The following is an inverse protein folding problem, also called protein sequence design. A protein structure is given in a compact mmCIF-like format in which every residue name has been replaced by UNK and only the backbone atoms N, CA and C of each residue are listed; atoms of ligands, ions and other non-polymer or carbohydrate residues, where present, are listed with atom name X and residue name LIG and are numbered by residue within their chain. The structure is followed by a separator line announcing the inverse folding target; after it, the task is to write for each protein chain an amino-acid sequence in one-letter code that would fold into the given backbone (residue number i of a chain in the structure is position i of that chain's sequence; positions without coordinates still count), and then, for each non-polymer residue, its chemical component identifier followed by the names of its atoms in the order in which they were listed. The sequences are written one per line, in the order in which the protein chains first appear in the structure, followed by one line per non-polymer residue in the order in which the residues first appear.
data_IF_184028571949
#
_entry.id   IF_184028571949
#
_cell.length_a   1.000
_cell.length_b   1.000
_cell.length_c   1.000
_cell.angle_alpha   90.00
_cell.angle_beta   90.00
_cell.angle_gamma   90.00
#
_symmetry.space_group_name_H-M   'P 1'
#
loop_
_entity.id
_entity.type
_entity.pdbx_description
1 polymer ?
#
# COMPACT_ATOMS: atom_id res chain seq x y z
N UNK A 1 -17.37 -2.56 -5.78
CA UNK A 1 -16.24 -3.28 -4.71
C UNK A 1 -15.04 -2.54 -4.54
N UNK A 2 -14.26 -1.57 -4.01
CA UNK A 2 -12.69 -1.10 -3.81
C UNK A 2 -11.88 -1.45 -2.96
N UNK A 3 -10.82 -1.88 -2.80
CA UNK A 3 -9.68 -2.13 -1.98
C UNK A 3 -8.69 -1.05 -2.14
N UNK A 4 -8.76 -0.07 -1.14
CA UNK A 4 -7.75 0.87 -1.00
C UNK A 4 -6.64 0.33 -0.46
N UNK A 5 -5.42 0.57 -1.12
CA UNK A 5 -4.32 -0.01 -0.69
C UNK A 5 -2.93 0.72 -0.78
N UNK A 6 -2.60 0.72 0.42
CA UNK A 6 -1.18 1.19 0.56
C UNK A 6 0.07 0.74 1.40
N UNK A 7 1.42 0.47 1.21
CA UNK A 7 2.05 -0.03 1.55
C UNK A 7 3.51 0.27 1.44
N UNK A 8 3.91 -0.05 2.62
CA UNK A 8 5.61 0.42 3.34
C UNK A 8 6.58 -1.12 2.43
N UNK A 9 7.66 -0.76 2.28
CA UNK A 9 8.40 -1.64 1.70
C UNK A 9 9.69 -1.43 2.88
N UNK A 10 10.47 -2.74 2.59
CA UNK A 10 12.26 -1.99 2.75
C UNK A 10 12.62 -0.88 2.03
N UNK A 11 12.74 -0.49 0.92
CA UNK A 11 13.36 0.37 -0.30
C UNK A 11 14.12 -1.19 -1.04
N UNK A 12 15.42 -0.86 -2.05
CA UNK A 12 16.29 -1.53 -2.09
C UNK A 12 16.03 -1.69 -3.72
N UNK A 13 16.67 -2.74 -4.50
CA UNK A 13 16.75 -2.71 -5.93
C UNK A 13 15.31 -3.35 -6.26
N UNK A 14 14.93 -3.22 -7.24
CA UNK A 14 13.68 -3.54 -8.03
C UNK A 14 13.24 -5.19 -7.88
N UNK A 15 12.27 -5.19 -7.83
CA UNK A 15 11.80 -6.74 -7.30
C UNK A 15 12.53 -7.33 -5.65
N UNK A 16 13.75 -7.04 -5.27
CA UNK A 16 14.13 -7.38 -3.92
C UNK A 16 14.03 -7.22 -2.84
N UNK A 17 12.51 -5.76 -2.82
CA UNK A 17 11.74 -5.13 -1.72
C UNK A 17 11.28 -6.06 -1.47
N UNK A 18 10.87 -6.11 0.56
CA UNK A 18 10.25 -6.80 1.03
C UNK A 18 8.93 -5.53 1.65
N UNK A 19 7.78 -6.23 2.18
CA UNK A 19 6.05 -5.17 2.68
C UNK A 19 6.86 -5.13 4.18
N UNK A 20 7.04 -3.85 4.82
CA UNK A 20 6.88 -3.94 6.63
C UNK A 20 5.91 -3.26 6.60
N UNK A 21 5.11 -2.78 6.21
CA UNK A 21 3.94 -2.66 6.66
C UNK A 21 2.46 -2.20 5.39
N UNK A 22 1.20 -2.73 5.48
CA UNK A 22 0.09 -3.00 4.15
C UNK A 22 -1.05 -2.41 5.05
N UNK A 23 -1.55 -1.60 4.87
CA UNK A 23 -3.10 -0.97 4.83
C UNK A 23 -4.29 -1.11 3.88
N UNK A 24 -5.50 -1.94 4.06
CA UNK A 24 -6.11 -2.31 3.09
C UNK A 24 -7.76 -2.00 3.34
N UNK A 25 -8.45 -0.89 2.60
CA UNK A 25 -9.30 -0.85 3.23
C UNK A 25 -10.84 -1.17 1.81
N UNK A 26 -11.48 -1.76 2.58
CA UNK A 26 -12.54 -2.18 1.62
C UNK A 26 -13.59 -1.12 1.70
N UNK A 27 -14.47 -0.32 0.43
CA UNK A 27 -15.06 0.58 0.44
C UNK A 27 -15.90 0.11 -0.44
N UNK A 28 -17.64 0.77 -0.46
CA UNK A 28 -18.12 0.67 -0.99
C UNK A 28 -18.73 1.74 -1.99
N UNK A 29 -18.06 2.49 -1.46
CA UNK A 29 -18.27 3.50 -2.62
C UNK A 29 -19.00 5.01 -1.57
N UNK A 30 -19.55 4.63 -0.33
CA UNK A 30 -19.90 5.39 0.97
C UNK A 30 -19.18 5.36 2.07
N UNK A 31 -18.86 4.16 2.30
CA UNK A 31 -18.04 4.22 3.32
C UNK A 31 -17.15 2.89 3.45
N UNK A 32 -16.33 2.60 4.38
CA UNK A 32 -14.90 1.67 4.73
C UNK A 32 -16.17 0.62 5.48
N UNK A 33 -15.89 -0.99 4.72
CA UNK A 33 -17.19 -2.13 5.14
C UNK A 33 -15.93 -2.59 5.41
N UNK A 34 -14.85 -2.61 5.73
CA UNK A 34 -14.11 -3.86 6.31
C UNK A 34 -12.40 -3.33 6.09
N UNK A 35 -11.49 -3.57 6.93
CA UNK A 35 -10.11 -2.77 6.84
C UNK A 35 -9.08 -4.04 7.17
N UNK A 36 -7.64 -4.30 7.04
CA UNK A 36 -7.09 -4.99 6.90
C UNK A 36 -5.57 -3.67 7.53
N UNK A 37 -5.15 -3.99 8.74
CA UNK A 37 -3.33 -3.03 9.28
C UNK A 37 -2.77 -3.83 9.22
N UNK A 38 -1.81 -4.11 8.85
CA UNK A 38 -0.38 -4.92 9.77
C UNK A 38 1.10 -4.64 9.15
N UNK A 39 1.13 -4.73 10.27
CA UNK A 39 3.03 -4.60 9.91
C UNK A 39 3.50 -6.11 9.54
N UNK A 40 4.40 -6.18 8.83
CA UNK A 40 4.64 -7.26 8.02
C UNK A 40 6.27 -7.90 8.28
N UNK A 41 6.83 -8.63 8.70
CA UNK A 41 7.92 -9.41 8.87
C UNK A 41 8.52 -9.12 7.39
N UNK A 42 9.97 -8.74 6.60
CA UNK A 42 9.77 -8.63 5.59
C UNK A 42 11.39 -9.98 5.51
N UNK A 43 11.63 -10.52 6.49
CA UNK A 43 12.80 -11.15 6.75
C UNK A 43 13.87 -10.55 5.61
N UNK A 44 14.49 -9.77 5.97
CA UNK A 44 15.43 -8.88 5.39
C UNK A 44 15.61 -7.73 5.68
N UNK A 45 16.57 -6.90 5.52
CA UNK A 45 16.99 -5.94 6.21
C UNK A 45 16.28 -4.63 5.35
N UNK A 46 16.06 -3.60 6.54
CA UNK A 46 15.48 -2.05 6.03
C UNK A 46 16.75 -1.56 5.61
N UNK A 47 16.26 -0.50 4.39
CA UNK A 47 17.32 0.36 4.02
C UNK A 47 17.24 1.38 5.04
N UNK A 48 18.33 2.21 5.47
CA UNK A 48 18.40 3.36 6.51
C UNK A 48 17.41 4.21 6.22
N UNK A 49 17.50 4.71 4.97
CA UNK A 49 16.57 5.83 4.75
C UNK A 49 15.02 5.58 5.23
N UNK A 50 14.79 4.31 4.80
CA UNK A 50 13.45 4.01 4.85
C UNK A 50 12.74 4.23 6.59
N UNK A 51 13.47 3.56 6.94
CA UNK A 51 13.65 3.74 8.87
C UNK A 51 13.60 5.26 8.86
N UNK A 52 14.18 5.64 8.19
CA UNK A 52 13.90 7.72 9.02
C UNK A 52 12.99 8.32 8.66
N UNK A 53 12.03 7.67 7.29
CA UNK A 53 11.22 8.10 6.52
C UNK A 53 9.80 8.12 7.07
N UNK A 54 9.70 6.19 7.47
CA UNK A 54 8.58 5.76 7.85
C UNK A 54 8.02 5.27 9.66
N UNK A 55 9.93 5.58 10.06
CA UNK A 55 10.39 5.34 11.57
C UNK A 55 9.58 3.90 12.10
N UNK A 56 9.47 2.87 10.60
CA UNK A 56 9.31 1.42 10.86
C UNK A 56 11.09 0.90 11.13
N UNK A 57 11.32 0.13 11.86
CA UNK A 57 12.96 -0.65 12.61
C UNK A 57 12.57 -2.25 12.52
N UNK A 58 13.85 -2.26 12.75
CA UNK A 58 13.96 -3.89 12.34
C UNK A 58 13.11 -4.22 13.98
N UNK A 59 13.13 -3.81 14.81
CA UNK A 59 12.60 -4.03 15.98
C UNK A 59 11.45 -4.76 16.06
N UNK A 60 10.43 -3.51 15.46
CA UNK A 60 9.09 -3.79 15.36
C UNK A 60 9.00 -4.91 14.21
N UNK A 61 9.66 -4.61 13.63
CA UNK A 61 9.27 -5.79 12.37
C UNK A 61 9.85 -7.47 12.81
N UNK A 62 10.86 -7.68 13.57
CA UNK A 62 10.91 -8.94 14.30
C UNK A 62 9.89 -9.86 14.94
N UNK A 63 8.57 -9.13 15.47
CA UNK A 63 7.56 -10.19 15.96
C UNK A 63 6.51 -9.54 14.89
N UNK A 64 6.58 -9.43 14.45
CA UNK A 64 5.25 -8.71 13.32
C UNK A 64 5.00 -10.17 12.44
N UNK A 65 4.08 -10.62 11.59
CA UNK A 65 3.85 -11.91 11.19
C UNK A 65 4.21 -11.48 9.62
N UNK A 66 4.66 -12.70 9.44
CA UNK A 66 5.41 -13.08 8.01
C UNK A 66 4.40 -12.55 6.78
N UNK A 67 4.93 -12.50 5.64
CA UNK A 67 3.63 -12.20 4.13
C UNK A 67 2.94 -13.74 4.51
N UNK A 68 3.54 -14.67 4.21
CA UNK A 68 2.74 -15.90 4.43
C UNK A 68 1.32 -16.13 5.23
N UNK A 69 1.79 -15.27 6.61
CA UNK A 69 1.04 -15.54 7.58
C UNK A 69 -0.82 -14.50 7.49
N UNK A 70 -0.08 -13.60 6.70
CA UNK A 70 -1.24 -12.66 6.56
C UNK A 70 -1.96 -12.32 5.06
N UNK A 71 -1.05 -13.57 4.20
CA UNK A 71 -1.52 -13.45 2.62
C UNK A 71 -3.16 -13.98 2.66
N UNK A 72 -3.59 -14.88 3.06
CA UNK A 72 -4.75 -15.31 3.12
C UNK A 72 -5.74 -14.17 3.47
N UNK A 73 -5.22 -13.47 4.24
CA UNK A 73 -6.20 -12.34 4.47
C UNK A 73 -7.06 -11.12 3.56
N UNK A 74 -5.31 -10.61 3.14
CA UNK A 74 -5.23 -10.43 1.67
C UNK A 74 -5.77 -10.56 0.58
N UNK A 75 -5.71 -11.52 0.26
CA UNK A 75 -6.80 -12.13 -0.98
C UNK A 75 -8.24 -12.12 -0.34
N UNK A 76 -8.45 -12.30 0.92
CA UNK A 76 -9.89 -12.54 0.69
C UNK A 76 -11.03 -10.85 0.85
N UNK A 77 -9.89 -9.86 1.47
CA UNK A 77 -10.48 -8.52 2.03
C UNK A 77 -10.37 -7.73 0.31
N UNK A 78 -9.57 -8.17 -0.34
CA UNK A 78 -8.95 -7.42 -2.05
C UNK A 78 -9.89 -8.46 -3.01
N UNK A 79 -10.95 -9.61 -2.49
CA UNK A 79 -11.54 -10.55 -3.44
C UNK A 79 -12.71 -9.51 -4.24
N UNK A 80 -13.13 -9.87 -5.29
CA UNK A 80 -14.32 -9.04 -6.16
C UNK A 80 -13.90 -8.04 -6.09
N UNK A 81 -12.94 -7.24 -5.83
CA UNK A 81 -12.38 -5.57 -5.83
C UNK A 81 -11.54 -5.18 -6.84
N UNK A 82 -11.67 -3.99 -7.22
CA UNK A 82 -10.72 -2.78 -7.49
C UNK A 82 -9.96 -2.27 -7.00
N UNK A 83 -8.27 -3.04 -7.06
CA UNK A 83 -7.45 -2.61 -6.33
C UNK A 83 -7.28 -1.10 -6.60
N UNK A 84 -7.44 0.21 -5.49
CA UNK A 84 -6.99 1.44 -5.91
C UNK A 84 -5.97 1.66 -4.95
N UNK A 85 -4.77 2.43 -5.35
CA UNK A 85 -3.72 2.80 -4.82
C UNK A 85 -3.07 4.14 -5.43
N UNK A 86 -2.59 5.05 -4.71
CA UNK A 86 -1.70 6.49 -4.85
C UNK A 86 -0.29 5.98 -6.02
N UNK A 87 -0.48 5.98 -7.11
CA UNK A 87 0.71 4.99 -7.60
C UNK A 87 0.84 3.77 -8.13
N UNK A 88 -0.82 3.31 -8.03
CA UNK A 88 -0.69 1.63 -8.06
C UNK A 88 0.03 0.92 -8.65
N UNK A 89 0.85 1.13 -9.88
CA UNK A 89 1.58 0.22 -10.28
C UNK A 89 3.13 -0.16 -9.50
N UNK A 90 2.95 0.44 -8.23
CA UNK A 90 4.01 0.40 -7.40
C UNK A 90 3.31 -0.51 -6.60
N UNK A 91 2.24 -0.23 -5.55
CA UNK A 91 1.76 -1.24 -4.63
C UNK A 91 1.40 -2.66 -5.28
N UNK A 92 0.56 -2.95 -6.19
CA UNK A 92 0.39 -3.84 -7.27
C UNK A 92 2.11 -4.56 -7.14
N UNK A 93 2.79 -4.10 -7.69
CA UNK A 93 4.10 -4.61 -8.19
C UNK A 93 4.78 -5.65 -6.93
N UNK A 94 4.45 -4.63 -5.68
CA UNK A 94 4.76 -5.78 -4.74
C UNK A 94 3.98 -6.78 -4.22
N UNK A 95 2.84 -6.10 -4.12
CA UNK A 95 1.84 -7.37 -3.78
C UNK A 95 2.19 -9.10 -4.43
N UNK A 96 2.10 -8.60 -6.06
CA UNK A 96 2.47 -9.59 -6.85
C UNK A 96 3.85 -10.66 -6.98
N UNK A 97 4.78 -9.35 -6.39
CA UNK A 97 6.25 -10.03 -5.82
C UNK A 97 5.83 -11.18 -4.69
N UNK A 98 5.36 -10.36 -3.90
CA UNK A 98 5.38 -11.31 -2.23
C UNK A 98 4.10 -12.78 -2.71
N UNK A 99 3.55 -12.66 -3.05
CA UNK A 99 2.72 -13.53 -3.71
C UNK A 99 3.22 -14.80 -4.64
N UNK A 100 4.30 -14.02 -5.62
CA UNK A 100 4.57 -15.08 -6.65
C UNK A 100 5.90 -15.48 -5.64
N UNK A 101 6.35 -15.35 -4.65
CA UNK A 101 6.92 -15.83 -3.82
C UNK A 101 6.78 -17.13 -3.30
N UNK A 102 5.25 -16.97 -2.49
CA UNK A 102 4.31 -17.93 -2.12
C UNK A 102 4.15 -18.99 -3.15
N UNK A 103 4.14 -18.80 -4.74
CA UNK A 103 3.82 -19.74 -5.75
C UNK A 103 2.32 -19.20 -6.14
N UNK A 104 1.88 -18.20 -5.54
CA UNK A 104 0.35 -17.69 -6.03
C UNK A 104 0.80 -17.10 -6.92
N UNK A 105 -0.44 -16.53 -7.68
CA UNK A 105 -1.21 -15.73 -9.15
C UNK A 105 -1.62 -14.67 -8.59
N UNK A 106 -1.30 -13.76 -7.93
CA UNK A 106 -2.36 -12.31 -7.44
C UNK A 106 -2.40 -11.81 -8.57
N UNK A 107 -4.08 -12.21 -9.11
CA UNK A 107 -4.20 -10.53 -9.75
C UNK A 107 -5.60 -9.96 -9.83
N UNK A 108 -5.49 -8.83 -9.63
CA UNK A 108 -6.52 -7.77 -9.20
C UNK A 108 -7.05 -6.52 -10.89
N UNK A 109 -7.61 -6.15 -10.45
CA UNK A 109 -8.22 -5.12 -12.11
C UNK A 109 -7.30 -3.98 -10.99
N UNK A 110 -7.01 -2.84 -11.29
CA UNK A 110 -5.94 -1.61 -10.71
C UNK A 110 -6.38 -0.42 -10.98
N UNK A 111 -6.56 0.77 -10.34
CA UNK A 111 -7.22 2.25 -10.29
C UNK A 111 -5.97 3.00 -9.42
N UNK A 112 -5.26 3.61 -10.60
CA UNK A 112 -4.32 4.63 -10.36
C UNK A 112 -5.03 5.94 -9.66
N UNK A 113 -4.69 6.23 -8.64
CA UNK A 113 -5.32 7.69 -8.31
C UNK A 113 -4.93 8.99 -8.86
N UNK A 114 -3.32 9.08 -9.04
CA UNK A 114 -2.64 9.71 -10.09
C UNK A 114 -3.02 9.93 -11.14
N UNK A 115 -2.81 8.78 -11.56
CA UNK A 115 -3.62 8.97 -13.28
C UNK A 115 -5.23 9.71 -13.21
N UNK A 116 -6.21 8.73 -12.41
CA UNK A 116 -7.07 9.76 -12.19
C UNK A 116 -7.58 10.81 -12.20
N UNK A 117 -6.60 11.22 -11.18
CA UNK A 117 -6.43 12.81 -10.95
C UNK A 117 -6.05 13.48 -11.67
N UNK A 118 -4.84 13.18 -12.70
CA UNK A 118 -4.93 13.95 -13.82
C UNK A 118 -5.68 14.33 -14.95
N UNK A 119 -6.67 13.29 -15.16
CA UNK A 119 -7.35 13.32 -15.99
C UNK A 119 -8.60 13.99 -15.48
N UNK A 120 -9.44 14.06 -14.26
CA UNK A 120 -10.66 14.64 -13.81
C UNK A 120 -10.28 16.33 -13.21
N UNK A 121 -9.10 16.37 -12.35
CA UNK A 121 -8.65 17.53 -11.99
C UNK A 121 -7.28 18.33 -12.86
N UNK A 122 -7.27 18.48 -13.94
CA UNK A 122 -6.33 19.08 -14.49
C UNK A 122 -5.49 20.23 -13.75
N UNK A 123 -4.35 20.57 -14.22
CA UNK A 123 -3.53 21.59 -13.83
C UNK A 123 -3.03 21.50 -12.28
N UNK A 124 -3.11 20.55 -11.55
CA UNK A 124 -2.55 20.84 -10.51
C UNK A 124 -0.68 20.88 -10.78
N UNK A 125 -0.62 21.51 -9.84
CA UNK A 125 0.84 21.81 -9.54
C UNK A 125 1.97 20.42 -9.35
N UNK A 126 1.15 19.98 -8.72
CA UNK A 126 1.58 18.30 -8.24
C UNK A 126 1.07 17.15 -8.05
N UNK A 127 0.65 15.72 -8.24
CA UNK A 127 -0.23 15.10 -8.00
C UNK A 127 0.31 14.14 -6.86
N UNK A 128 1.45 14.53 -6.31
CA UNK A 128 1.59 13.76 -5.16
C UNK A 128 0.44 13.97 -4.11
N UNK A 129 0.32 12.93 -3.30
CA UNK A 129 -0.82 12.72 -2.40
C UNK A 129 -0.80 13.69 -1.02
N UNK A 130 0.50 13.89 -0.94
CA UNK A 130 0.05 15.20 0.24
C UNK A 130 0.22 16.33 -0.36
N UNK A 131 0.64 16.60 -1.47
CA UNK A 131 0.24 18.14 -2.33
C UNK A 131 -1.37 17.84 -2.82
N UNK A 132 -1.55 17.16 -3.30
CA UNK A 132 -2.97 16.71 -3.88
C UNK A 132 -4.34 17.34 -3.17
N UNK A 133 -4.03 16.25 -2.07
CA UNK A 133 -5.09 16.36 -0.96
C UNK A 133 -5.66 17.87 -0.45
N UNK A 134 -4.13 18.81 -0.08
CA UNK A 134 -4.36 19.96 0.29
C UNK A 134 -4.58 20.99 -0.21
N UNK A 135 -4.60 20.34 -1.91
CA UNK A 135 -5.17 21.52 -3.11
C UNK A 135 -6.56 21.31 -3.42
N UNK A 136 -6.90 19.94 -2.69
CA UNK A 136 -8.82 19.91 -2.85
C UNK A 136 -8.91 20.06 -1.05
N UNK A 137 -8.11 20.91 -0.10
CA UNK A 137 -9.42 20.92 0.97
C UNK A 137 -9.23 19.38 1.75
N UNK A 138 -8.52 18.61 1.61
CA UNK A 138 -8.72 16.77 2.20
C UNK A 138 -7.66 17.28 3.52
N UNK A 139 -8.19 17.32 4.52
CA UNK A 139 -7.14 17.06 6.09
C UNK A 139 -6.69 15.59 5.25
N UNK A 140 -5.01 16.16 6.17
CA UNK A 140 -3.91 14.95 6.15
C UNK A 140 -3.02 14.60 7.77
N UNK A 141 -3.38 13.52 8.22
CA UNK A 141 -2.41 12.76 9.48
C UNK A 141 -2.07 12.01 9.20
N UNK A 142 -0.76 11.32 10.16
CA UNK A 142 0.01 11.01 9.62
C UNK A 142 0.31 10.17 8.40
N UNK A 143 0.88 11.36 7.76
CA UNK A 143 1.58 11.06 6.02
C UNK A 143 2.54 9.78 5.92
N UNK A 144 3.10 9.12 6.98
CA UNK A 144 4.27 8.37 6.76
C UNK A 144 4.01 6.79 7.56
N UNK A 145 2.83 6.45 7.63
CA UNK A 145 2.23 5.34 8.12
C UNK A 145 0.97 4.79 6.56
N UNK A 146 1.22 3.38 6.85
CA UNK A 146 -0.09 2.98 5.38
C UNK A 146 -1.56 3.37 5.80
N UNK A 147 -1.37 3.72 6.77
CA UNK A 147 -2.81 4.29 7.29
C UNK A 147 -3.39 5.45 7.63
N UNK A 148 -2.33 6.68 7.40
CA UNK A 148 -2.43 8.28 7.52
C UNK A 148 -2.60 8.55 6.04
#
# INVERSE_FOLDING_TARGET
MYSIVDIETTGGKYNEEGITEIAIYKFDGHKVVDQFISLVNPERDIQPFVVNLTGINSNMLKNAPKFYEVAKRIVEITEDTILVAHNAKFDYRILRTEFKRLGFDFERETLCTVELSKTLIPDQKSYSLGKLVRALGIPVSDRHRAAG
#
